data_IF_893899142248
#
_entry.id   IF_893899142248
#
_cell.length_a   1.000
_cell.length_b   1.000
_cell.length_c   1.000
_cell.angle_alpha   90.00
_cell.angle_beta   90.00
_cell.angle_gamma   90.00
#
_symmetry.space_group_name_H-M   'P 1'
#
loop_
_entity.id
_entity.type
_entity.pdbx_description
1 polymer ?
#
# COMPACT_ATOMS: atom_id res chain seq x y z
N UNK A 1 -24.46 -28.82 -3.21
CA UNK A 1 -25.49 -27.93 -2.98
C UNK A 1 -25.70 -27.52 -4.89
N UNK A 2 -26.37 -27.30 -5.82
CA UNK A 2 -25.91 -26.48 -7.10
C UNK A 2 -26.51 -25.22 -7.04
N UNK A 3 -25.44 -24.18 -6.65
CA UNK A 3 -25.30 -22.84 -7.32
C UNK A 3 -26.15 -22.35 -8.12
N UNK A 4 -27.15 -21.61 -8.21
CA UNK A 4 -27.63 -21.59 -9.60
C UNK A 4 -26.75 -20.43 -9.88
N UNK A 5 -26.36 -20.48 -11.36
CA UNK A 5 -24.87 -19.72 -12.46
C UNK A 5 -25.75 -18.05 -12.02
N UNK A 6 -25.91 -17.65 -11.01
CA UNK A 6 -26.27 -16.00 -11.44
C UNK A 6 -25.25 -15.57 -11.70
N UNK A 7 -25.65 -14.70 -12.77
CA UNK A 7 -24.70 -13.94 -13.67
C UNK A 7 -25.18 -12.79 -13.25
N UNK A 8 -24.18 -11.71 -13.03
CA UNK A 8 -24.06 -10.22 -11.93
C UNK A 8 -24.45 -9.49 -13.72
N UNK A 9 -25.58 -8.85 -13.95
CA UNK A 9 -25.84 -7.60 -14.56
C UNK A 9 -24.66 -6.21 -14.55
N UNK A 10 -24.60 -5.61 -15.46
CA UNK A 10 -23.67 -4.76 -15.76
C UNK A 10 -24.05 -3.63 -14.24
N UNK A 11 -25.43 -3.55 -14.05
CA UNK A 11 -25.67 -2.86 -13.02
C UNK A 11 -25.08 -3.60 -11.18
N UNK A 12 -25.14 -4.67 -11.35
CA UNK A 12 -24.21 -5.20 -10.28
C UNK A 12 -23.58 -5.03 -9.70
N UNK A 13 -22.01 -5.37 -10.68
CA UNK A 13 -20.93 -4.38 -10.94
C UNK A 13 -20.64 -3.64 -10.77
N UNK A 14 -21.20 -2.22 -11.04
CA UNK A 14 -20.91 -0.75 -11.35
C UNK A 14 -21.65 -0.49 -9.05
N UNK A 15 -23.02 -1.54 -8.64
CA UNK A 15 -22.64 -0.98 -7.35
C UNK A 15 -21.51 -1.93 -6.58
N UNK A 16 -20.56 -2.73 -6.74
CA UNK A 16 -19.65 -3.24 -5.97
C UNK A 16 -18.19 -2.08 -6.14
N UNK A 17 -18.34 -1.57 -7.32
CA UNK A 17 -17.01 -0.73 -7.92
C UNK A 17 -17.27 0.55 -7.25
N UNK A 18 -16.02 1.26 -6.64
CA UNK A 18 -15.91 2.29 -5.96
C UNK A 18 -15.08 3.04 -7.03
N UNK A 19 -15.73 4.50 -7.49
CA UNK A 19 -15.24 5.20 -8.23
C UNK A 19 -13.43 5.62 -7.91
N UNK A 20 -12.59 5.86 -8.87
CA UNK A 20 -11.36 6.24 -9.00
C UNK A 20 -10.63 5.07 -8.73
N UNK A 21 -11.08 3.46 -8.24
CA UNK A 21 -10.51 2.75 -7.65
C UNK A 21 -10.33 1.85 -9.12
N UNK A 22 -8.66 1.62 -9.47
CA UNK A 22 -8.99 0.30 -10.39
C UNK A 22 -9.15 -1.04 -9.47
N UNK A 23 -10.18 -2.06 -10.28
CA UNK A 23 -10.29 -3.58 -9.98
C UNK A 23 -9.73 -4.34 -11.01
N UNK A 24 -9.14 -5.93 -10.45
CA UNK A 24 -8.37 -6.52 -10.91
C UNK A 24 -10.13 -7.79 -11.61
N UNK A 25 -9.71 -8.31 -12.46
CA UNK A 25 -10.93 -9.26 -12.95
C UNK A 25 -11.04 -10.13 -12.32
N UNK A 26 -10.00 -11.06 -11.06
CA UNK A 26 -10.54 -11.22 -10.57
C UNK A 26 -11.11 -11.16 -8.97
N UNK A 27 -11.10 -9.94 -8.62
CA UNK A 27 -10.86 -9.61 -7.51
C UNK A 27 -12.53 -9.18 -7.76
N UNK A 28 -13.28 -8.79 -8.70
CA UNK A 28 -14.59 -8.48 -8.92
C UNK A 28 -15.15 -9.75 -8.81
N UNK A 29 -14.57 -10.37 -9.71
CA UNK A 29 -15.08 -12.24 -9.98
C UNK A 29 -15.24 -12.95 -8.72
N UNK A 30 -14.53 -12.64 -7.95
CA UNK A 30 -14.63 -13.32 -6.14
C UNK A 30 -16.12 -12.66 -5.71
N UNK A 31 -16.31 -11.09 -6.04
CA UNK A 31 -17.07 -10.49 -5.13
C UNK A 31 -18.71 -11.52 -5.38
N UNK A 32 -18.46 -11.55 -6.88
CA UNK A 32 -19.83 -12.56 -7.31
C UNK A 32 -19.79 -14.58 -7.13
N UNK A 33 -18.54 -14.79 -6.56
CA UNK A 33 -18.01 -15.97 -6.10
C UNK A 33 -17.83 -16.79 -7.55
N UNK A 34 -18.05 -15.84 -9.38
CA UNK A 34 -17.33 -16.18 -10.12
C UNK A 34 -15.58 -17.05 -10.58
N UNK A 35 -15.46 -17.37 -11.53
CA UNK A 35 -14.13 -17.56 -12.22
C UNK A 35 -14.47 -16.21 -13.06
N UNK A 36 -12.30 -15.45 -12.74
CA UNK A 36 -12.17 -14.53 -13.85
C UNK A 36 -12.57 -14.74 -15.47
N UNK A 37 -12.62 -16.03 -15.47
CA UNK A 37 -12.86 -16.47 -17.41
C UNK A 37 -14.22 -16.18 -17.68
N UNK A 38 -15.13 -16.49 -16.27
CA UNK A 38 -16.61 -16.07 -16.50
C UNK A 38 -17.09 -14.36 -16.63
N UNK A 39 -16.40 -13.65 -16.03
CA UNK A 39 -16.89 -12.43 -15.80
C UNK A 39 -16.48 -11.16 -17.08
N UNK A 40 -15.12 -11.69 -17.49
CA UNK A 40 -14.54 -10.93 -18.29
C UNK A 40 -14.94 -10.90 -19.82
N UNK A 41 -15.49 -11.61 -20.25
CA UNK A 41 -16.49 -10.93 -21.73
C UNK A 41 -17.16 -9.80 -21.09
N UNK A 42 -18.26 -10.03 -19.96
CA UNK A 42 -19.35 -9.26 -19.40
C UNK A 42 -18.41 -7.73 -19.07
N UNK A 43 -17.22 -7.70 -18.55
CA UNK A 43 -16.09 -6.60 -18.32
C UNK A 43 -15.63 -5.95 -19.39
N UNK A 44 -15.50 -6.87 -21.11
CA UNK A 44 -15.28 -6.48 -22.44
C UNK A 44 -16.31 -5.47 -23.09
N UNK A 45 -17.11 -6.20 -22.79
CA UNK A 45 -18.51 -5.66 -23.35
C UNK A 45 -18.95 -4.11 -22.49
N UNK A 46 -19.08 -4.24 -21.45
CA UNK A 46 -18.80 -3.11 -20.54
C UNK A 46 -18.11 -1.66 -20.85
N UNK A 47 -16.64 -2.44 -21.60
CA UNK A 47 -15.89 -1.69 -21.68
C UNK A 47 -16.03 -0.83 -22.98
N UNK A 48 -16.29 -1.57 -24.10
CA UNK A 48 -16.67 -1.37 -25.86
C UNK A 48 -18.14 -0.54 -25.37
N UNK A 49 -18.78 -0.32 -24.70
CA UNK A 49 -20.44 0.39 -24.38
C UNK A 49 -19.46 1.76 -23.70
N UNK A 50 -18.15 1.93 -23.42
CA UNK A 50 -17.94 2.78 -22.37
C UNK A 50 -18.18 3.48 -21.29
N UNK A 51 -18.86 1.72 -20.67
CA UNK A 51 -19.10 2.43 -18.94
C UNK A 51 -17.95 2.07 -18.07
N UNK A 52 -16.97 1.18 -18.52
CA UNK A 52 -15.70 1.05 -17.99
C UNK A 52 -14.55 1.18 -18.94
N UNK A 53 -13.38 1.88 -18.16
CA UNK A 53 -12.30 1.98 -19.01
C UNK A 53 -11.39 1.14 -18.35
N UNK A 54 -10.06 0.66 -19.54
CA UNK A 54 -9.44 -0.73 -18.83
C UNK A 54 -8.22 1.10 -18.15
N UNK A 55 -7.34 -0.11 -16.68
CA UNK A 55 -6.86 0.47 -16.11
C UNK A 55 -5.83 -0.10 -15.97
N UNK A 56 -4.33 0.48 -16.21
CA UNK A 56 -3.05 0.44 -16.18
C UNK A 56 -2.37 0.87 -14.69
N UNK A 57 -2.65 -0.37 -13.84
CA UNK A 57 -2.17 -0.68 -12.66
C UNK A 57 -0.85 -1.02 -12.67
N UNK A 58 0.09 0.29 -12.24
CA UNK A 58 1.62 -0.13 -11.98
C UNK A 58 1.86 -1.57 -11.16
N UNK A 59 3.02 -2.38 -11.76
CA UNK A 59 3.25 -3.96 -11.00
C UNK A 59 2.00 -4.73 -11.51
N UNK A 60 0.90 -4.65 -11.68
CA UNK A 60 0.14 -5.37 -12.98
C UNK A 60 0.25 -6.06 -13.68
N UNK A 61 -0.21 -7.00 -14.12
CA UNK A 61 0.22 -8.12 -15.70
C UNK A 61 -1.08 -8.24 -15.96
N UNK A 62 -2.37 -7.78 -15.28
CA UNK A 62 -3.70 -8.68 -15.35
C UNK A 62 -4.46 -7.20 -15.92
N UNK A 63 -5.90 -8.26 -16.30
CA UNK A 63 -6.86 -7.23 -16.80
C UNK A 63 -7.35 -6.80 -15.93
N UNK A 64 -7.27 -5.11 -15.58
CA UNK A 64 -8.28 -4.56 -14.83
C UNK A 64 -8.86 -3.21 -15.37
N UNK A 65 -9.94 -2.99 -14.62
CA UNK A 65 -10.96 -1.84 -15.28
C UNK A 65 -10.98 -1.14 -14.12
N UNK A 66 -11.83 0.05 -14.43
CA UNK A 66 -12.20 1.64 -13.39
C UNK A 66 -13.32 1.94 -14.45
N UNK A 67 -14.36 2.42 -13.75
CA UNK A 67 -15.45 3.06 -13.83
C UNK A 67 -15.03 4.29 -14.96
N UNK A 68 -15.49 4.57 -15.82
CA UNK A 68 -15.26 5.63 -16.92
C UNK A 68 -15.70 6.92 -16.67
N UNK A 69 -14.57 7.27 -16.87
CA UNK A 69 -14.76 8.98 -16.27
C UNK A 69 -13.82 9.06 -14.79
N UNK A 70 -13.61 7.97 -14.39
CA UNK A 70 -12.92 7.83 -12.98
C UNK A 70 -11.74 7.46 -13.20
N UNK A 71 -11.19 7.80 -13.51
CA UNK A 71 -9.29 7.20 -13.89
C UNK A 71 -8.80 7.43 -12.16
N UNK A 72 -8.64 5.91 -11.83
CA UNK A 72 -7.49 6.16 -10.80
C UNK A 72 -6.56 7.31 -11.12
N UNK A 73 -6.44 8.04 -10.13
CA UNK A 73 -5.03 9.17 -9.60
C UNK A 73 -3.91 8.34 -9.85
N UNK A 74 -3.33 8.25 -10.77
CA UNK A 74 -2.19 7.29 -11.22
C UNK A 74 -1.51 8.20 -10.29
N UNK A 75 -0.82 7.36 -9.35
CA UNK A 75 0.17 7.87 -7.95
C UNK A 75 1.50 7.56 -9.09
N UNK A 76 1.63 9.51 -9.55
CA UNK A 76 2.49 9.48 -9.59
C UNK A 76 4.04 10.04 -8.77
N UNK A 77 4.65 9.16 -8.83
CA UNK A 77 5.67 8.73 -8.07
C UNK A 77 5.23 8.99 -6.11
N UNK A 78 5.42 8.16 -5.80
CA UNK A 78 5.86 8.12 -4.47
C UNK A 78 7.31 9.18 -4.29
N UNK A 79 6.76 10.26 -3.83
CA UNK A 79 7.69 11.40 -3.65
C UNK A 79 9.14 11.01 -3.25
N UNK A 80 9.99 10.15 -4.24
CA UNK A 80 11.48 10.09 -4.19
C UNK A 80 12.09 10.73 -2.93
N UNK A 81 11.65 10.71 -1.63
CA UNK A 81 12.59 11.16 -0.67
C UNK A 81 13.71 11.68 -0.80
N UNK A 82 13.80 12.74 -1.60
CA UNK A 82 15.07 13.61 -1.31
C UNK A 82 15.81 13.84 0.16
N UNK A 83 15.95 13.51 0.95
CA UNK A 83 16.47 13.99 2.38
C UNK A 83 17.09 15.05 1.98
N UNK A 84 16.59 15.80 2.86
CA UNK A 84 17.58 16.93 3.20
C UNK A 84 19.10 16.61 3.68
N UNK A 85 19.57 17.10 2.53
CA UNK A 85 21.51 16.68 3.02
C UNK A 85 21.34 17.39 4.52
N UNK A 86 22.18 16.57 5.62
CA UNK A 86 22.05 17.39 6.98
C UNK A 86 22.81 18.32 7.01
N UNK A 87 22.21 19.39 7.57
CA UNK A 87 22.87 20.94 8.00
C UNK A 87 24.10 20.90 8.50
N UNK A 88 24.83 21.66 7.98
CA UNK A 88 26.22 21.75 8.81
C UNK A 88 26.10 22.14 10.23
N UNK A 89 26.89 21.01 11.22
CA UNK A 89 26.57 21.64 12.64
C UNK A 89 26.77 23.00 13.04
N UNK A 90 25.62 23.61 13.90
CA UNK A 90 26.10 24.75 13.65
C UNK A 90 26.51 25.36 15.62
N UNK A 91 26.44 24.15 16.29
CA UNK A 91 27.10 24.19 17.60
C UNK A 91 28.23 23.58 17.67
N UNK A 92 29.11 24.16 18.55
CA UNK A 92 30.46 24.20 19.16
C UNK A 92 30.19 22.59 19.79
N UNK A 93 30.76 21.37 19.18
CA UNK A 93 31.44 20.72 20.06
C UNK A 93 31.48 20.46 21.34
N UNK A 94 31.33 20.12 23.01
CA UNK A 94 32.26 20.43 23.70
C UNK A 94 32.76 19.00 23.58
N UNK A 95 34.01 18.52 23.17
CA UNK A 95 35.14 18.01 23.65
C UNK A 95 35.35 17.66 24.66
N UNK A 96 34.53 17.27 25.80
CA UNK A 96 34.99 17.45 26.96
C UNK A 96 35.22 16.12 27.64
N UNK A 97 36.52 15.20 27.66
CA UNK A 97 36.66 14.26 28.46
C UNK A 97 35.83 14.27 29.30
N UNK A 98 34.77 12.69 29.56
CA UNK A 98 33.46 12.45 30.52
C UNK A 98 33.93 11.70 31.36
N UNK A 99 35.24 11.60 31.94
CA UNK A 99 36.27 10.88 32.82
C UNK A 99 35.55 10.85 34.10
N UNK A 100 34.77 12.02 33.99
CA UNK A 100 33.97 12.21 35.15
C UNK A 100 33.13 11.10 35.20
N UNK A 101 31.92 11.00 34.08
CA UNK A 101 31.49 10.08 34.11
C UNK A 101 31.51 8.72 33.95
N UNK A 102 33.28 8.53 33.75
CA UNK A 102 33.51 6.95 33.55
C UNK A 102 33.79 6.44 34.94
N UNK A 103 34.33 7.44 36.00
CA UNK A 103 34.51 7.23 36.55
C UNK A 103 33.79 6.98 38.63
N UNK A 104 32.36 7.71 37.89
CA UNK A 104 30.92 7.41 38.76
C UNK A 104 30.53 6.35 38.31
N UNK A 105 30.95 5.43 37.35
CA UNK A 105 30.29 4.71 36.82
C UNK A 105 31.05 3.41 37.27
N UNK A 106 32.52 3.31 37.44
CA UNK A 106 33.05 2.62 37.94
C UNK A 106 32.97 2.01 39.58
N UNK A 107 32.94 3.73 40.49
CA UNK A 107 32.39 3.72 41.61
C UNK A 107 30.78 2.77 42.06
N UNK A 108 30.21 2.89 41.06
CA UNK A 108 28.73 2.53 41.45
C UNK A 108 28.54 0.93 41.00
N UNK A 109 30.14 0.42 39.89
CA UNK A 109 30.28 -1.24 39.98
C UNK A 109 30.65 -1.97 41.46
N UNK A 110 31.55 -0.87 41.63
CA UNK A 110 32.42 -1.46 42.82
C UNK A 110 31.17 -1.62 44.22
N UNK A 111 30.48 -0.35 44.43
CA UNK A 111 29.13 -0.39 45.24
C UNK A 111 28.90 -1.98 45.22
N UNK A 112 28.36 -1.92 44.04
CA UNK A 112 27.43 -3.14 43.92
C UNK A 112 28.02 -4.59 43.67
N UNK A 113 29.57 -4.76 43.52
CA UNK A 113 30.07 -6.41 44.05
C UNK A 113 30.63 -5.89 45.30
N UNK A 114 30.16 -4.92 45.80
CA UNK A 114 30.68 -5.05 47.51
C UNK A 114 29.46 -5.60 48.36
N UNK A 115 28.02 -5.25 47.82
CA UNK A 115 26.96 -6.09 48.67
C UNK A 115 26.48 -7.46 48.33
N UNK A 116 27.13 -7.99 46.79
CA UNK A 116 26.58 -8.94 46.82
C UNK A 116 27.96 -10.52 47.00
N UNK A 117 28.47 -9.89 48.34
CA UNK A 117 29.41 -10.12 49.12
C UNK A 117 28.49 -10.68 50.09
#
# INVERSE_FOLDING_TARGET
>A
MARSRYMPTANDVLSVMRPRVAYAAYSLASEFHLSAARIRPLLEEMVAHGTLALARVQNSRGYNVCIAGCEPLSNTLAEKYVGTPATPRRYFVMTGDLSLYAEDIKRRMDLCMTVRR
#
